data_IF_097074963809
#
_entry.id   IF_097074963809
#
_cell.length_a   1.000
_cell.length_b   1.000
_cell.length_c   1.000
_cell.angle_alpha   90.00
_cell.angle_beta   90.00
_cell.angle_gamma   90.00
#
_symmetry.space_group_name_H-M   'P 1'
#
loop_
_entity.id
_entity.type
_entity.pdbx_description
1 polymer ?
#
# COMPACT_ATOMS: atom_id res chain seq x y z
N UNK A 1 -6.29 -11.87 -69.16
CA UNK A 1 -6.59 -12.70 -68.38
C UNK A 1 -5.26 -13.36 -67.76
N UNK A 2 -4.48 -12.76 -68.24
CA UNK A 2 -2.21 -13.17 -67.59
C UNK A 2 -1.83 -12.51 -66.45
N UNK A 3 -2.28 -11.51 -66.65
CA UNK A 3 -1.78 -10.34 -64.82
C UNK A 3 -2.29 -10.59 -63.87
N UNK A 4 -3.74 -11.08 -63.60
CA UNK A 4 -3.95 -11.09 -62.05
C UNK A 4 -3.73 -12.02 -61.36
N UNK A 5 -3.17 -13.37 -62.37
CA UNK A 5 -2.49 -14.46 -61.82
C UNK A 5 -1.16 -14.58 -61.55
N UNK A 6 -0.20 -13.65 -61.67
CA UNK A 6 1.15 -13.32 -61.36
C UNK A 6 0.81 -12.56 -60.39
N UNK A 7 0.11 -11.75 -59.77
CA UNK A 7 -0.10 -10.74 -58.53
C UNK A 7 -0.76 -11.72 -57.29
N UNK A 8 -1.40 -12.23 -57.96
CA UNK A 8 -1.92 -13.46 -56.85
C UNK A 8 -0.81 -14.41 -56.37
N UNK A 9 0.20 -15.36 -57.25
CA UNK A 9 1.01 -15.83 -56.73
C UNK A 9 1.84 -14.85 -55.77
N UNK A 10 2.51 -13.94 -56.37
CA UNK A 10 2.99 -13.18 -55.04
C UNK A 10 2.68 -12.65 -53.89
N UNK A 11 1.32 -12.34 -53.71
CA UNK A 11 0.66 -11.99 -52.88
C UNK A 11 0.37 -13.50 -52.24
N UNK A 12 0.26 -14.90 -52.54
CA UNK A 12 0.54 -15.97 -51.80
C UNK A 12 1.64 -16.45 -51.43
N UNK A 13 2.70 -16.10 -52.03
CA UNK A 13 4.38 -15.93 -50.93
C UNK A 13 4.51 -15.33 -49.87
N UNK A 14 3.85 -14.14 -50.62
CA UNK A 14 4.25 -13.23 -49.03
C UNK A 14 3.53 -13.65 -47.82
N UNK A 15 2.35 -14.63 -47.69
CA UNK A 15 1.80 -15.05 -46.69
C UNK A 15 2.51 -16.49 -46.25
N UNK A 16 3.55 -16.80 -46.80
CA UNK A 16 3.93 -18.20 -46.58
C UNK A 16 5.34 -17.85 -45.74
N UNK A 17 6.31 -16.62 -45.78
CA UNK A 17 6.60 -16.33 -45.02
C UNK A 17 6.79 -15.53 -43.42
N UNK A 18 5.59 -15.32 -43.24
CA UNK A 18 5.40 -14.73 -41.71
C UNK A 18 5.09 -15.42 -40.88
N UNK A 19 5.82 -16.96 -40.42
CA UNK A 19 6.30 -17.38 -39.25
C UNK A 19 7.15 -16.88 -38.61
N UNK A 20 7.05 -15.45 -37.52
CA UNK A 20 8.25 -15.55 -36.60
C UNK A 20 8.16 -17.08 -35.80
N UNK A 21 9.25 -17.90 -36.91
CA UNK A 21 9.29 -18.97 -35.66
C UNK A 21 10.37 -18.84 -34.77
N UNK A 22 9.71 -18.62 -33.11
CA UNK A 22 10.81 -18.08 -32.07
C UNK A 22 11.71 -19.28 -31.71
N UNK A 23 12.89 -19.32 -31.96
CA UNK A 23 13.97 -20.01 -31.97
C UNK A 23 14.55 -20.08 -30.29
N UNK A 24 13.90 -21.41 -30.49
CA UNK A 24 14.33 -22.11 -29.42
C UNK A 24 15.79 -22.62 -28.99
N UNK A 25 16.29 -22.42 -27.65
CA UNK A 25 17.60 -22.69 -26.95
C UNK A 25 17.64 -23.83 -26.15
N UNK A 26 18.76 -24.05 -26.00
CA UNK A 26 19.15 -24.96 -24.82
C UNK A 26 19.12 -24.40 -23.46
N UNK A 27 18.26 -24.41 -22.11
CA UNK A 27 18.83 -23.84 -20.77
C UNK A 27 20.40 -23.66 -20.47
N UNK A 28 21.33 -25.19 -21.01
CA UNK A 28 22.92 -24.47 -20.75
C UNK A 28 23.53 -23.66 -21.33
N UNK A 29 22.97 -23.51 -22.40
CA UNK A 29 23.40 -22.66 -23.72
C UNK A 29 23.01 -21.15 -23.43
N UNK A 30 22.20 -20.69 -22.57
CA UNK A 30 21.81 -19.38 -22.23
C UNK A 30 22.23 -19.39 -20.75
N UNK A 31 22.48 -20.49 -20.14
CA UNK A 31 23.32 -20.41 -18.95
C UNK A 31 25.19 -19.85 -19.60
N UNK A 32 25.55 -20.62 -20.51
CA UNK A 32 26.89 -20.31 -20.65
C UNK A 32 26.81 -18.62 -21.42
N UNK A 33 25.94 -18.44 -21.99
CA UNK A 33 26.10 -16.68 -22.45
C UNK A 33 26.10 -15.79 -21.31
N UNK A 34 24.70 -15.97 -20.20
CA UNK A 34 24.98 -15.20 -18.69
C UNK A 34 26.22 -15.44 -18.05
N UNK A 35 27.40 -16.52 -18.36
CA UNK A 35 28.37 -16.51 -17.38
C UNK A 35 29.42 -16.00 -18.35
N UNK A 36 29.54 -16.08 -19.08
CA UNK A 36 30.65 -15.53 -20.15
C UNK A 36 31.20 -14.27 -19.69
N UNK A 37 32.54 -14.13 -19.45
CA UNK A 37 33.64 -13.45 -18.77
C UNK A 37 33.41 -12.05 -19.72
N UNK A 38 33.64 -12.45 -21.48
CA UNK A 38 33.53 -10.98 -22.52
C UNK A 38 32.11 -10.50 -22.47
N UNK A 39 31.15 -11.31 -22.46
CA UNK A 39 29.81 -10.50 -22.20
C UNK A 39 29.57 -9.65 -20.83
N UNK A 40 29.98 -10.24 -20.04
CA UNK A 40 29.98 -9.15 -18.56
C UNK A 40 30.89 -8.17 -18.90
N UNK A 41 31.82 -8.23 -19.24
CA UNK A 41 32.82 -6.99 -19.54
C UNK A 41 32.29 -6.20 -20.13
N UNK A 42 31.53 -6.65 -21.48
CA UNK A 42 30.71 -5.98 -22.72
C UNK A 42 29.54 -5.27 -21.54
N UNK A 43 28.64 -5.92 -20.96
CA UNK A 43 27.68 -5.42 -19.66
C UNK A 43 28.39 -4.66 -19.10
N UNK A 44 29.58 -4.52 -18.56
CA UNK A 44 29.81 -3.29 -17.34
C UNK A 44 30.20 -2.03 -18.24
N UNK A 45 31.26 -2.51 -19.82
CA UNK A 45 30.88 -1.12 -20.65
C UNK A 45 30.14 -0.61 -20.96
N UNK A 46 29.19 -1.20 -21.55
CA UNK A 46 27.26 -0.35 -21.95
C UNK A 46 26.77 -0.32 -20.34
N UNK A 47 26.90 -0.54 -19.61
CA UNK A 47 26.61 0.40 -18.14
C UNK A 47 27.71 1.32 -18.26
N UNK A 48 28.55 1.73 -18.39
CA UNK A 48 29.47 3.12 -18.30
C UNK A 48 28.91 4.21 -19.32
N UNK A 49 28.52 3.62 -20.74
CA UNK A 49 27.80 4.37 -21.62
C UNK A 49 26.44 4.99 -20.84
N UNK A 50 25.34 3.97 -19.99
CA UNK A 50 24.47 4.61 -19.31
C UNK A 50 24.21 5.53 -18.29
N UNK A 51 25.25 5.47 -17.66
CA UNK A 51 25.98 6.59 -16.64
C UNK A 51 26.16 7.95 -16.81
N UNK A 52 26.72 8.15 -18.26
CA UNK A 52 27.48 9.13 -18.77
C UNK A 52 26.02 9.57 -19.98
N UNK A 53 24.88 8.87 -19.96
CA UNK A 53 23.98 9.55 -20.48
C UNK A 53 24.30 9.18 -22.14
N UNK A 54 25.10 8.50 -22.50
CA UNK A 54 25.62 8.39 -24.07
C UNK A 54 24.91 6.68 -24.66
N UNK A 55 23.31 7.36 -24.63
CA UNK A 55 22.50 5.98 -25.12
C UNK A 55 22.43 5.87 -26.69
N UNK A 56 23.65 6.78 -27.55
CA UNK A 56 23.48 6.61 -28.85
C UNK A 56 24.80 5.22 -28.78
N UNK A 57 26.16 5.78 -28.47
CA UNK A 57 27.16 4.81 -28.14
C UNK A 57 26.53 3.45 -27.44
N UNK A 58 25.86 3.55 -26.79
CA UNK A 58 25.13 2.10 -26.24
C UNK A 58 24.37 1.44 -26.87
N UNK A 59 23.44 2.27 -28.00
CA UNK A 59 22.57 1.34 -28.67
C UNK A 59 23.74 0.88 -29.94
N UNK A 60 24.25 1.42 -30.36
CA UNK A 60 25.65 1.27 -31.85
C UNK A 60 26.56 -0.28 -30.88
N UNK A 61 26.61 -0.05 -29.62
CA UNK A 61 27.79 -1.39 -29.08
C UNK A 61 26.99 -2.25 -29.45
N UNK A 62 25.24 -1.77 -28.76
CA UNK A 62 24.39 -3.15 -28.42
C UNK A 62 23.77 -4.10 -29.84
N UNK A 63 24.18 -3.27 -30.82
CA UNK A 63 23.09 -4.02 -31.64
C UNK A 63 24.39 -4.57 -32.80
N UNK A 64 26.02 -3.78 -32.76
CA UNK A 64 26.81 -4.65 -33.29
C UNK A 64 26.97 -6.22 -32.88
N UNK A 65 26.84 -6.75 -31.06
CA UNK A 65 26.71 -7.85 -31.21
C UNK A 65 25.49 -8.90 -31.92
N UNK A 66 26.20 -10.10 -31.99
CA UNK A 66 25.38 -11.32 -33.08
C UNK A 66 24.28 -11.55 -31.72
N UNK A 67 22.98 -12.17 -32.57
CA UNK A 67 21.77 -12.72 -31.93
C UNK A 67 22.67 -14.34 -31.76
N UNK A 68 22.66 -15.03 -31.16
CA UNK A 68 21.68 -14.29 -29.44
C UNK A 68 22.00 -13.77 -28.26
N UNK A 69 23.68 -13.49 -28.47
CA UNK A 69 24.50 -12.39 -27.16
C UNK A 69 23.48 -11.26 -26.95
N UNK A 70 22.82 -10.62 -28.41
CA UNK A 70 22.53 -9.15 -28.06
C UNK A 70 21.04 -8.91 -27.25
N UNK A 71 20.47 -10.63 -27.14
CA UNK A 71 19.39 -10.24 -26.09
C UNK A 71 20.29 -10.66 -24.38
N UNK A 72 21.15 -11.79 -24.46
CA UNK A 72 21.53 -12.04 -23.40
C UNK A 72 22.34 -10.72 -22.91
N UNK A 73 22.75 -9.95 -23.19
CA UNK A 73 23.65 -8.43 -22.74
C UNK A 73 22.32 -7.55 -22.67
N UNK A 74 21.54 -7.53 -23.45
CA UNK A 74 20.44 -6.68 -22.63
C UNK A 74 19.44 -7.10 -21.57
N UNK A 75 19.31 -8.50 -21.50
CA UNK A 75 18.63 -8.83 -20.23
C UNK A 75 19.67 -8.68 -19.08
N UNK A 76 21.29 -9.39 -19.00
CA UNK A 76 21.93 -8.65 -18.04
C UNK A 76 22.25 -7.46 -17.50
N UNK A 77 21.96 -6.94 -18.87
CA UNK A 77 22.16 -4.86 -18.71
C UNK A 77 20.61 -4.59 -17.43
N UNK A 78 19.94 -4.96 -17.76
CA UNK A 78 18.20 -4.63 -17.26
C UNK A 78 18.55 -5.09 -15.65
N UNK A 79 18.88 -6.55 -15.57
CA UNK A 79 19.17 -7.16 -14.69
C UNK A 79 20.12 -6.17 -13.61
N UNK A 80 21.09 -5.65 -14.03
CA UNK A 80 22.25 -4.71 -13.34
C UNK A 80 21.44 -3.29 -12.91
N UNK A 81 20.68 -2.46 -13.80
CA UNK A 81 19.72 -1.13 -13.30
C UNK A 81 18.90 -1.87 -11.97
N UNK A 82 18.04 -3.52 -12.24
CA UNK A 82 16.58 -3.46 -11.59
C UNK A 82 17.55 -3.69 -9.87
N UNK A 83 18.92 -4.50 -9.79
CA UNK A 83 19.15 -5.01 -9.28
C UNK A 83 20.00 -3.69 -8.35
N UNK A 84 21.20 -2.51 -8.77
CA UNK A 84 21.45 -1.62 -8.07
C UNK A 84 20.49 -0.26 -8.34
N UNK A 85 19.37 -0.60 -8.29
CA UNK A 85 18.39 0.38 -8.41
C UNK A 85 18.79 1.95 -9.13
N UNK A 86 19.83 2.01 -10.17
CA UNK A 86 20.12 3.53 -10.65
C UNK A 86 19.39 4.56 -11.17
N UNK A 87 19.65 5.80 -10.60
CA UNK A 87 18.71 7.05 -10.97
C UNK A 87 19.18 6.81 -12.51
N UNK A 88 18.42 6.83 -13.22
CA UNK A 88 18.30 6.79 -14.66
C UNK A 88 17.95 8.21 -15.19
N UNK A 89 18.94 9.10 -15.80
CA UNK A 89 18.77 10.26 -16.64
C UNK A 89 17.82 10.21 -17.35
N UNK A 90 17.08 11.28 -17.61
CA UNK A 90 15.57 11.47 -19.05
C UNK A 90 16.21 10.50 -20.05
N UNK A 91 17.53 10.21 -20.73
CA UNK A 91 17.69 10.26 -21.87
C UNK A 91 17.52 8.39 -21.50
N UNK A 92 18.60 7.83 -20.52
CA UNK A 92 17.91 6.76 -20.38
C UNK A 92 16.75 5.83 -19.66
N UNK A 93 15.89 6.66 -19.37
CA UNK A 93 14.21 6.51 -19.32
C UNK A 93 13.92 6.49 -20.97
N UNK A 94 14.26 7.26 -21.57
CA UNK A 94 13.73 6.83 -23.03
C UNK A 94 14.34 5.68 -23.87
N UNK A 95 15.58 5.13 -23.44
CA UNK A 95 16.38 4.05 -24.01
C UNK A 95 15.88 2.68 -23.40
N UNK A 96 15.26 2.71 -21.98
CA UNK A 96 14.54 1.76 -21.14
C UNK A 96 13.25 1.15 -21.66
N UNK A 97 12.63 2.43 -22.23
CA UNK A 97 11.15 2.62 -22.32
C UNK A 97 11.41 1.67 -23.79
N UNK A 98 12.29 2.33 -24.80
CA UNK A 98 12.21 1.18 -25.87
C UNK A 98 12.61 -0.25 -26.22
N UNK A 99 13.44 -0.66 -24.89
CA UNK A 99 13.45 -1.89 -24.64
C UNK A 99 11.71 -3.10 -24.27
N UNK A 100 11.14 -1.96 -24.26
CA UNK A 100 9.47 -2.53 -24.10
C UNK A 100 9.06 -2.97 -25.31
N UNK A 101 9.55 -2.45 -26.57
CA UNK A 101 9.37 -2.10 -27.94
C UNK A 101 9.65 -3.64 -28.72
N UNK A 102 10.41 -3.66 -27.65
CA UNK A 102 11.42 -5.23 -28.56
C UNK A 102 11.07 -6.26 -28.14
N UNK A 103 10.88 -7.20 -28.92
CA UNK A 103 10.51 -8.28 -28.49
C UNK A 103 11.12 -9.92 -28.66
N UNK A 104 11.57 -10.36 -27.59
CA UNK A 104 11.70 -11.09 -26.95
C UNK A 104 12.06 -12.40 -28.27
N UNK A 105 13.20 -13.19 -28.98
CA UNK A 105 13.07 -14.36 -29.96
C UNK A 105 13.29 -15.58 -29.38
N UNK A 106 14.11 -15.59 -28.53
CA UNK A 106 14.75 -16.59 -28.36
C UNK A 106 14.03 -17.07 -26.93
N UNK A 107 13.43 -18.83 -26.94
CA UNK A 107 12.72 -19.41 -26.12
C UNK A 107 13.91 -20.55 -25.61
N UNK A 108 13.14 -20.97 -24.26
CA UNK A 108 13.95 -22.19 -23.70
C UNK A 108 12.46 -23.02 -23.07
N UNK A 109 12.79 -24.10 -23.03
CA UNK A 109 11.69 -25.25 -22.42
C UNK A 109 12.44 -25.81 -21.62
N UNK A 110 11.75 -25.85 -20.28
CA UNK A 110 12.08 -26.19 -19.05
C UNK A 110 10.83 -27.64 -18.67
N UNK A 111 11.35 -28.63 -18.21
CA UNK A 111 10.87 -29.51 -18.11
C UNK A 111 10.57 -29.90 -16.38
N UNK A 112 9.57 -29.81 -15.81
CA UNK A 112 9.32 -30.33 -14.25
C UNK A 112 7.83 -30.32 -14.16
N UNK A 113 7.69 -31.81 -12.88
CA UNK A 113 6.56 -32.22 -12.95
C UNK A 113 5.19 -32.93 -13.38
N UNK A 114 5.98 -33.63 -14.77
CA UNK A 114 5.25 -33.93 -15.59
C UNK A 114 4.87 -33.11 -16.43
N UNK A 115 5.16 -31.67 -16.97
CA UNK A 115 4.57 -30.56 -17.52
C UNK A 115 6.24 -30.02 -18.23
N UNK A 116 5.60 -29.20 -19.52
CA UNK A 116 6.53 -28.77 -20.42
C UNK A 116 6.02 -27.39 -20.42
N UNK A 117 7.13 -26.64 -19.48
CA UNK A 117 6.91 -25.10 -20.19
C UNK A 117 7.91 -24.16 -21.26
N UNK A 118 7.09 -23.35 -21.40
CA UNK A 118 8.16 -22.70 -22.83
C UNK A 118 7.97 -21.29 -22.39
N UNK A 119 9.12 -20.67 -21.95
CA UNK A 119 9.33 -19.43 -21.30
C UNK A 119 10.36 -18.82 -22.88
N UNK A 120 10.59 -17.15 -22.72
CA UNK A 120 11.38 -16.74 -23.45
C UNK A 120 12.61 -16.73 -22.34
N UNK A 121 13.98 -16.84 -23.50
CA UNK A 121 15.49 -16.89 -22.66
C UNK A 121 15.59 -16.35 -22.06
N UNK A 122 15.45 -14.72 -22.66
CA UNK A 122 16.13 -13.53 -22.32
C UNK A 122 14.80 -12.68 -22.25
N UNK A 123 13.98 -12.45 -20.95
CA UNK A 123 13.20 -12.06 -20.83
C UNK A 123 13.47 -10.29 -20.11
N UNK A 124 14.19 -9.34 -20.95
CA UNK A 124 14.17 -8.19 -21.00
C UNK A 124 12.96 -7.24 -20.86
N UNK A 125 12.52 -7.16 -21.44
CA UNK A 125 10.96 -6.75 -21.65
C UNK A 125 9.92 -6.75 -20.34
N UNK A 126 10.17 -7.78 -19.29
CA UNK A 126 10.06 -7.80 -18.47
C UNK A 126 10.21 -6.97 -17.37
N UNK A 127 11.51 -7.23 -17.40
CA UNK A 127 12.44 -6.22 -16.40
C UNK A 127 12.42 -4.53 -16.61
N UNK A 128 12.30 -4.20 -17.66
CA UNK A 128 12.13 -3.02 -17.85
C UNK A 128 10.97 -2.55 -17.48
N UNK A 129 9.68 -2.92 -17.93
CA UNK A 129 8.78 -2.80 -17.36
C UNK A 129 8.45 -2.82 -16.08
N UNK A 130 8.76 -3.39 -15.04
CA UNK A 130 9.25 -3.88 -13.57
C UNK A 130 10.38 -2.61 -13.33
N UNK A 131 11.22 -2.22 -13.63
CA UNK A 131 12.17 -0.96 -13.48
C UNK A 131 11.50 0.24 -13.92
N UNK A 132 10.75 0.68 -14.68
CA UNK A 132 9.96 2.12 -15.30
C UNK A 132 8.89 1.77 -13.94
N UNK A 133 7.97 0.69 -13.61
CA UNK A 133 6.59 1.00 -12.73
C UNK A 133 7.41 1.59 -11.28
N UNK A 134 8.40 0.94 -10.57
CA UNK A 134 9.08 0.91 -10.16
C UNK A 134 9.81 2.85 -9.61
N UNK A 135 10.01 3.42 -11.07
CA UNK A 135 10.70 4.10 -10.90
C UNK A 135 9.56 5.62 -11.36
N UNK A 136 8.59 5.16 -11.68
CA UNK A 136 7.09 5.75 -11.79
C UNK A 136 6.47 5.53 -10.47
N UNK A 137 6.54 4.72 -9.91
CA UNK A 137 5.99 4.77 -8.17
C UNK A 137 6.95 5.77 -7.10
N UNK A 138 8.68 5.69 -7.41
CA UNK A 138 9.27 6.46 -6.87
C UNK A 138 9.14 7.94 -6.73
N UNK A 139 8.40 8.44 -7.94
CA UNK A 139 8.34 9.79 -8.69
C UNK A 139 6.92 9.98 -7.78
N UNK A 140 6.15 9.27 -8.30
CA UNK A 140 5.20 9.78 -7.26
C UNK A 140 4.66 9.86 -5.62
N UNK A 141 5.77 8.84 -5.00
CA UNK A 141 6.24 9.39 -3.79
C UNK A 141 6.71 10.45 -3.47
N UNK A 142 7.33 11.12 -4.00
CA UNK A 142 8.13 12.28 -4.27
C UNK A 142 7.32 13.67 -4.68
N UNK A 143 6.73 12.97 -5.74
CA UNK A 143 5.38 14.53 -5.73
C UNK A 143 4.23 14.63 -4.86
N UNK A 144 4.35 13.50 -4.06
CA UNK A 144 2.92 13.66 -2.80
C UNK A 144 3.85 13.97 -1.79
N UNK A 145 5.36 13.77 -1.58
CA UNK A 145 5.66 14.38 -0.41
C UNK A 145 5.63 16.13 -0.45
N UNK A 146 6.51 15.95 -1.65
CA UNK A 146 6.52 17.38 -1.97
C UNK A 146 5.21 18.53 -2.39
N UNK A 147 4.42 18.31 -2.79
CA UNK A 147 3.20 18.84 -2.66
C UNK A 147 2.20 18.65 -1.35
N UNK A 148 3.03 17.84 -0.41
CA UNK A 148 2.55 18.07 0.92
C UNK A 148 2.82 19.07 1.70
N UNK A 149 4.45 19.21 1.83
CA UNK A 149 5.55 19.70 2.51
C UNK A 149 5.37 21.36 1.64
N UNK A 150 4.74 21.41 0.40
CA UNK A 150 4.65 23.23 0.16
C UNK A 150 2.94 23.22 0.37
N UNK A 151 2.32 22.46 1.06
CA UNK A 151 0.72 22.93 1.16
C UNK A 151 -0.16 23.38 -0.33
N UNK A 152 0.14 22.29 -1.57
CA UNK A 152 -0.18 22.40 -2.06
C UNK A 152 -1.26 20.98 -2.52
N UNK A 153 -0.71 20.30 -2.01
CA UNK A 153 -1.42 18.91 -1.95
C UNK A 153 -3.10 18.82 -1.53
N UNK A 154 -4.03 18.48 -2.20
CA UNK A 154 -5.65 18.63 -1.84
C UNK A 154 -5.37 16.51 -2.25
N UNK A 155 -6.22 16.38 -1.09
CA UNK A 155 -6.12 15.20 -0.61
C UNK A 155 -7.47 14.99 -1.62
N UNK A 156 -8.80 15.12 -1.55
CA UNK A 156 -9.68 14.67 -2.28
C UNK A 156 -9.57 14.73 -3.90
N UNK A 157 -8.67 15.39 -4.45
CA UNK A 157 -8.26 15.30 -5.76
C UNK A 157 -7.39 14.31 -5.46
N UNK A 158 -6.39 13.83 -4.69
CA UNK A 158 -5.51 13.03 -4.98
C UNK A 158 -6.14 11.62 -5.05
N UNK A 159 -6.86 11.27 -4.26
CA UNK A 159 -7.55 9.98 -3.61
C UNK A 159 -8.59 9.65 -4.56
N UNK A 160 -9.02 10.26 -5.68
CA UNK A 160 -10.34 10.32 -6.53
C UNK A 160 -9.71 10.22 -8.06
N UNK A 161 -10.72 9.16 -8.94
CA UNK A 161 -10.48 8.97 -10.10
C UNK A 161 -10.22 7.58 -10.24
N UNK A 162 -9.22 6.56 -11.49
CA UNK A 162 -9.50 5.48 -11.45
C UNK A 162 -8.85 4.48 -10.73
N UNK A 163 -9.99 3.66 -10.74
CA UNK A 163 -9.72 2.55 -9.60
C UNK A 163 -7.86 2.00 -8.83
N UNK A 164 -7.59 1.79 -10.11
CA UNK A 164 -6.08 0.91 -10.39
C UNK A 164 -5.28 2.31 -9.51
N UNK A 165 -5.04 3.20 -9.80
CA UNK A 165 -4.23 4.66 -9.53
C UNK A 165 -4.94 5.24 -8.30
N UNK A 166 -5.95 5.19 -7.75
CA UNK A 166 -6.41 5.25 -6.54
C UNK A 166 -5.55 4.59 -5.75
N UNK A 167 -5.34 3.40 -5.92
CA UNK A 167 -5.11 2.40 -5.15
C UNK A 167 -3.47 2.55 -4.81
N UNK A 168 -3.05 2.64 -5.98
CA UNK A 168 -1.21 3.34 -5.83
C UNK A 168 -1.33 4.75 -4.78
N UNK A 169 -1.54 5.92 -5.08
CA UNK A 169 -1.63 6.92 -4.45
C UNK A 169 -2.24 6.50 -2.79
N UNK A 170 -3.19 5.78 -2.92
CA UNK A 170 -4.11 5.21 -1.16
C UNK A 170 -2.41 4.38 -0.43
N UNK A 171 -1.87 3.62 -1.37
CA UNK A 171 -0.80 2.92 -0.50
C UNK A 171 0.24 4.04 -0.76
N UNK A 172 0.05 5.24 -1.20
CA UNK A 172 1.97 6.27 -0.43
C UNK A 172 1.36 7.01 0.19
N UNK A 173 -0.29 7.63 0.31
CA UNK A 173 -0.44 7.94 1.94
C UNK A 173 -0.68 7.18 2.61
N UNK A 174 -0.87 6.07 2.93
CA UNK A 174 -0.56 5.12 4.09
C UNK A 174 1.06 4.85 4.31
N UNK A 175 1.83 5.10 3.45
CA UNK A 175 3.57 4.66 4.02
C UNK A 175 4.04 5.91 4.06
N UNK A 176 3.76 6.74 3.46
CA UNK A 176 4.08 8.32 3.39
C UNK A 176 3.96 9.29 4.86
N UNK A 177 2.78 9.11 5.35
CA UNK A 177 2.17 10.12 6.29
C UNK A 177 3.23 10.43 7.05
N UNK A 178 4.30 9.53 8.00
CA UNK A 178 5.14 9.61 9.20
C UNK A 178 5.92 10.33 8.16
N UNK A 179 6.54 10.32 7.30
CA UNK A 179 7.98 11.05 6.42
C UNK A 179 7.80 12.46 6.63
N UNK A 180 6.11 12.86 6.41
CA UNK A 180 5.70 14.56 6.83
C UNK A 180 6.20 15.31 7.92
N UNK A 181 6.41 16.74 7.68
CA UNK A 181 6.83 17.49 8.81
C UNK A 181 5.33 17.87 9.36
N UNK A 182 5.63 18.31 10.60
CA UNK A 182 4.38 18.51 11.49
C UNK A 182 3.64 19.41 10.98
N UNK A 183 3.50 20.46 10.16
CA UNK A 183 3.48 21.52 9.16
C UNK A 183 2.61 21.02 8.46
N UNK A 184 2.88 20.44 7.77
CA UNK A 184 2.47 19.66 6.31
C UNK A 184 1.27 18.41 6.88
N UNK A 185 1.50 17.92 7.73
CA UNK A 185 0.66 17.05 8.17
C UNK A 185 -0.88 17.77 8.94
N UNK A 186 -0.17 18.71 9.41
CA UNK A 186 -1.38 19.63 9.88
C UNK A 186 -2.49 20.45 9.04
N UNK A 187 -1.91 20.78 7.83
CA UNK A 187 -2.49 21.13 6.78
C UNK A 187 -3.12 19.87 6.25
N UNK A 188 -3.01 18.46 5.95
CA UNK A 188 -3.68 17.59 5.49
C UNK A 188 -4.75 17.47 6.82
N UNK A 189 -4.28 17.63 7.92
CA UNK A 189 -5.59 17.13 9.07
C UNK A 189 -7.15 18.64 8.58
N UNK A 190 -6.30 19.69 8.04
CA UNK A 190 -7.05 21.03 8.21
C UNK A 190 -8.33 20.87 7.15
N UNK A 191 -7.75 20.13 6.09
CA UNK A 191 -8.30 19.59 5.07
C UNK A 191 -9.46 18.90 5.12
N UNK A 192 -9.78 17.98 6.07
CA UNK A 192 -10.80 17.01 6.77
C UNK A 192 -11.38 17.40 7.95
N UNK A 193 -10.66 18.58 8.82
CA UNK A 193 -11.33 18.81 10.19
C UNK A 193 -12.29 20.14 10.16
N UNK A 194 -11.85 21.06 8.61
CA UNK A 194 -12.17 22.84 9.15
C UNK A 194 -13.47 22.85 8.38
N UNK A 195 -13.63 21.93 7.00
CA UNK A 195 -14.92 22.21 6.11
C UNK A 195 -16.59 21.51 7.12
N UNK A 196 -17.09 22.23 7.47
CA UNK A 196 -18.40 22.54 8.14
C UNK A 196 -19.33 21.35 7.33
N UNK A 197 -19.07 21.24 6.03
CA UNK A 197 -19.89 20.50 5.14
C UNK A 197 -18.53 19.80 4.01
N UNK A 198 -17.71 19.12 4.81
CA UNK A 198 -17.12 17.85 3.89
C UNK A 198 -18.01 16.98 3.34
N UNK A 199 -18.39 17.24 2.03
CA UNK A 199 -19.05 16.37 1.20
C UNK A 199 -18.00 15.33 0.50
N UNK A 200 -16.78 14.88 1.01
CA UNK A 200 -16.11 14.03 0.67
C UNK A 200 -15.14 13.70 2.25
N UNK A 201 -15.13 12.45 2.28
CA UNK A 201 -14.12 11.72 3.53
C UNK A 201 -12.81 10.79 2.66
N UNK A 202 -12.16 10.40 3.40
CA UNK A 202 -11.30 9.41 2.15
C UNK A 202 -11.46 7.93 3.42
N UNK A 203 -11.11 6.97 2.72
CA UNK A 203 -11.30 5.70 3.06
C UNK A 203 -10.82 5.59 4.50
N UNK A 204 -11.65 4.90 5.57
CA UNK A 204 -11.63 4.35 6.91
C UNK A 204 -9.74 3.84 7.42
N UNK A 205 -9.43 3.32 5.96
CA UNK A 205 -7.79 3.13 6.55
C UNK A 205 -6.84 4.21 6.54
N UNK A 206 -7.02 5.59 6.04
CA UNK A 206 -6.29 6.49 5.58
C UNK A 206 -7.05 7.15 6.70
N UNK A 207 -8.20 7.60 7.56
CA UNK A 207 -8.50 8.03 7.85
C UNK A 207 -7.67 7.58 9.74
N UNK A 208 -8.00 6.36 9.85
CA UNK A 208 -7.50 5.68 10.94
C UNK A 208 -5.69 6.24 10.91
N UNK A 209 -5.30 6.01 9.95
CA UNK A 209 -3.43 6.04 9.49
C UNK A 209 -3.66 7.66 9.84
N UNK A 210 -4.45 8.57 9.21
CA UNK A 210 -4.03 10.22 9.72
C UNK A 210 -4.31 10.47 11.45
N UNK A 211 -5.43 9.66 11.95
CA UNK A 211 -5.81 9.77 13.37
C UNK A 211 -4.21 9.22 14.29
N UNK A 212 -3.61 8.41 13.28
CA UNK A 212 -2.59 7.69 14.20
C UNK A 212 -1.37 9.08 14.30
N UNK A 213 -0.98 9.31 13.09
CA UNK A 213 0.16 10.15 12.97
C UNK A 213 0.09 11.24 13.44
N UNK A 214 -1.00 12.28 13.01
CA UNK A 214 -1.44 13.38 13.50
C UNK A 214 -1.52 13.15 14.98
N UNK A 215 -2.43 12.01 15.59
CA UNK A 215 -2.64 12.34 17.08
C UNK A 215 -3.84 13.59 17.61
N UNK A 216 -4.11 13.77 16.48
CA UNK A 216 -5.36 15.06 16.30
C UNK A 216 -6.64 14.49 16.77
N UNK A 217 -7.32 15.32 17.80
CA UNK A 217 -8.39 14.74 18.48
C UNK A 217 -10.12 14.50 17.37
N UNK A 218 -9.84 15.90 16.39
CA UNK A 218 -10.75 16.03 15.31
C UNK A 218 -10.73 15.11 14.70
N UNK A 219 -10.01 14.38 13.84
CA UNK A 219 -9.94 13.17 13.18
C UNK A 219 -10.89 11.94 13.61
N UNK A 220 -10.03 11.86 15.14
CA UNK A 220 -10.70 10.74 15.89
C UNK A 220 -12.02 10.61 15.76
N UNK A 221 -12.96 11.81 16.52
CA UNK A 221 -14.17 12.31 16.24
C UNK A 221 -14.76 12.13 15.02
N UNK A 222 -14.33 12.63 13.96
CA UNK A 222 -14.76 11.97 12.51
C UNK A 222 -14.97 10.23 12.25
N UNK A 223 -13.97 10.39 12.78
CA UNK A 223 -13.37 8.44 12.57
C UNK A 223 -14.77 7.30 13.14
N UNK A 224 -14.69 8.23 14.16
CA UNK A 224 -16.15 7.59 15.28
C UNK A 224 -17.36 7.72 14.67
N UNK A 225 -17.47 8.76 13.73
CA UNK A 225 -18.93 8.99 13.27
C UNK A 225 -19.23 8.31 12.03
N UNK A 226 -17.86 7.51 11.38
CA UNK A 226 -18.06 6.91 10.06
C UNK A 226 -18.64 5.40 10.32
N UNK A 227 -18.79 4.72 9.33
CA UNK A 227 -19.83 3.61 9.30
C UNK A 227 -18.34 2.51 9.93
N UNK A 228 -18.48 1.73 11.31
CA UNK A 228 -17.56 1.17 11.39
C UNK A 228 -17.08 -0.74 10.47
N UNK A 229 -16.18 -0.13 10.18
CA UNK A 229 -15.61 -1.68 9.49
C UNK A 229 -14.33 -1.92 10.18
N UNK A 230 -13.61 -3.26 9.47
CA UNK A 230 -12.59 -3.81 10.24
C UNK A 230 -11.25 -2.95 10.70
N UNK A 231 -10.85 -1.63 9.75
CA UNK A 231 -10.22 -0.98 10.30
C UNK A 231 -10.10 0.33 11.74
N UNK A 232 -11.59 0.42 11.49
CA UNK A 232 -11.91 1.55 13.01
C UNK A 232 -12.07 0.25 14.33
N UNK A 233 -12.11 -1.18 13.34
CA UNK A 233 -12.42 -1.98 15.00
C UNK A 233 -10.74 -2.49 15.31
N UNK A 234 -10.21 -2.49 14.64
CA UNK A 234 -8.20 -3.00 14.70
C UNK A 234 -7.74 -1.79 15.57
N UNK A 235 -8.29 -0.43 15.21
CA UNK A 235 -8.04 0.95 15.50
C UNK A 235 -8.40 1.16 17.07
N UNK A 236 -9.36 0.50 17.39
CA UNK A 236 -9.82 0.47 18.67
C UNK A 236 -9.07 -0.56 19.84
N UNK A 237 -8.84 -1.40 18.95
CA UNK A 237 -8.09 -2.61 20.06
C UNK A 237 -6.28 -1.97 20.54
N UNK A 238 -6.11 -1.00 19.15
CA UNK A 238 -4.61 -0.79 18.91
C UNK A 238 -4.67 0.12 20.07
N UNK A 239 -5.63 0.95 20.40
CA UNK A 239 -5.90 2.41 21.51
C UNK A 239 -6.19 1.41 22.95
N UNK A 240 -6.76 0.26 23.02
CA UNK A 240 -7.05 -0.47 23.87
C UNK A 240 -5.90 -0.80 24.69
N UNK A 241 -4.84 -1.49 24.01
CA UNK A 241 -3.60 -2.09 24.15
C UNK A 241 -2.55 -0.81 25.00
N UNK A 242 -2.83 0.46 24.40
CA UNK A 242 -1.65 1.59 24.47
C UNK A 242 -2.34 2.14 25.84
N UNK A 243 -3.61 2.09 26.23
CA UNK A 243 -4.20 2.13 27.67
C UNK A 243 -3.11 1.58 28.34
N UNK A 244 -3.02 2.95 29.91
CA UNK A 244 -3.68 3.56 30.61
C UNK A 244 -3.21 5.05 29.57
N UNK A 245 -2.60 5.40 28.48
CA UNK A 245 -2.31 6.70 27.93
C UNK A 245 -2.88 7.34 27.90
N UNK A 246 -3.18 8.43 28.33
CA UNK A 246 -3.88 9.59 28.61
C UNK A 246 -5.18 9.54 27.21
N UNK A 247 -3.86 10.05 26.01
CA UNK A 247 -4.81 10.15 24.72
C UNK A 247 -5.52 9.26 24.15
N UNK A 248 -5.27 8.03 24.63
CA UNK A 248 -5.58 6.52 24.61
C UNK A 248 -6.95 6.51 25.12
N UNK A 249 -6.82 6.57 25.91
CA UNK A 249 -7.95 6.44 27.15
C UNK A 249 -9.07 7.27 26.85
N UNK A 250 -8.99 8.87 26.24
CA UNK A 250 -9.61 9.55 26.02
C UNK A 250 -9.95 8.91 24.66
N UNK A 251 -9.64 8.60 23.61
CA UNK A 251 -10.53 7.83 22.63
C UNK A 251 -11.46 7.19 22.50
N UNK A 252 -10.48 5.87 23.34
CA UNK A 252 -11.36 4.79 23.84
C UNK A 252 -13.25 5.61 24.27
N UNK A 253 -12.40 6.33 25.22
CA UNK A 253 -14.37 7.30 25.31
C UNK A 253 -15.12 7.56 24.51
N UNK A 254 -14.49 8.46 23.73
CA UNK A 254 -14.36 9.39 22.48
C UNK A 254 -15.79 7.95 21.45
N UNK A 255 -14.74 6.87 21.08
CA UNK A 255 -15.54 6.00 20.83
C UNK A 255 -16.45 4.96 21.21
N UNK A 256 -17.28 5.20 22.80
CA UNK A 256 -18.33 4.40 22.85
C UNK A 256 -19.63 5.64 22.42
N UNK A 257 -19.48 6.69 21.62
CA UNK A 257 -20.44 7.66 21.19
C UNK A 257 -21.06 6.42 19.54
N UNK A 258 -20.37 5.76 19.02
CA UNK A 258 -20.40 5.17 18.01
C UNK A 258 -21.40 3.84 18.27
N UNK A 259 -22.58 3.30 17.96
CA UNK A 259 -23.12 2.35 19.07
C UNK A 259 -22.46 0.73 18.47
N UNK A 260 -21.51 0.93 16.94
CA UNK A 260 -21.09 -0.52 16.11
C UNK A 260 -19.80 -0.97 17.81
N UNK A 261 -19.31 0.41 18.11
CA UNK A 261 -17.90 -0.38 18.95
C UNK A 261 -18.28 0.36 20.25
N UNK A 262 -19.54 0.88 20.77
CA UNK A 262 -19.44 1.15 22.40
C UNK A 262 -19.05 -0.35 23.29
N UNK A 263 -19.78 -2.01 22.78
CA UNK A 263 -19.54 -2.79 23.76
C UNK A 263 -17.79 -2.80 24.01
N UNK A 264 -17.21 -3.23 22.69
CA UNK A 264 -16.30 -3.11 22.95
C UNK A 264 -15.25 -2.34 23.53
N UNK A 265 -15.65 -0.71 23.34
CA UNK A 265 -14.96 0.31 23.99
C UNK A 265 -15.10 0.12 25.69
N UNK A 266 -16.03 0.26 26.18
CA UNK A 266 -16.92 -0.27 27.20
C UNK A 266 -15.79 -1.25 28.06
N UNK A 267 -16.03 -2.45 27.68
CA UNK A 267 -14.79 -3.65 27.65
C UNK A 267 -13.62 -3.37 27.83
N UNK A 268 -12.91 -2.46 26.93
CA UNK A 268 -12.06 -2.21 27.21
C UNK A 268 -11.14 -1.05 28.21
N UNK A 269 -12.55 -0.36 28.55
CA UNK A 269 -12.25 0.76 29.65
C UNK A 269 -12.10 -0.34 31.09
N UNK A 270 -13.24 -1.51 30.89
CA UNK A 270 -13.47 -1.98 32.44
C UNK A 270 -12.04 -2.75 32.69
N UNK A 271 -11.25 -3.09 31.20
CA UNK A 271 -10.25 -3.89 31.07
C UNK A 271 -8.33 -2.83 32.39
N UNK A 272 -9.00 -2.22 32.38
CA UNK A 272 -8.07 -1.21 32.87
C UNK A 272 -7.64 -1.53 34.21
N UNK A 273 -6.38 -1.59 34.84
CA UNK A 273 -6.34 -2.03 36.24
C UNK A 273 -4.43 -1.46 36.64
N UNK A 274 -4.97 -0.40 37.38
CA UNK A 274 -6.10 0.19 38.12
C UNK A 274 -6.96 0.79 37.51
N UNK A 275 -7.65 1.55 37.53
CA UNK A 275 -8.53 2.42 36.90
C UNK A 275 -8.44 3.57 37.45
N UNK A 276 -8.20 4.06 35.53
CA UNK A 276 -7.76 5.47 36.30
C UNK A 276 -8.68 6.65 36.60
N UNK A 277 -8.49 7.74 37.48
CA UNK A 277 -9.45 8.51 38.11
C UNK A 277 -11.01 9.10 36.83
N UNK A 278 -10.19 9.73 35.59
CA UNK A 278 -10.70 9.86 34.46
C UNK A 278 -12.35 8.70 34.21
N UNK A 279 -11.68 7.31 33.79
CA UNK A 279 -11.84 6.32 33.49
C UNK A 279 -13.47 6.30 34.35
N UNK A 280 -13.46 6.19 36.05
CA UNK A 280 -14.15 6.01 36.97
C UNK A 280 -15.25 6.72 36.98
N UNK A 281 -14.66 8.12 36.78
CA UNK A 281 -16.14 9.19 36.47
C UNK A 281 -17.01 8.89 35.34
N UNK A 282 -16.11 8.75 34.38
CA UNK A 282 -16.88 8.34 32.61
C UNK A 282 -17.88 7.31 33.22
N UNK A 283 -17.04 6.10 33.71
CA UNK A 283 -18.01 4.70 33.64
C UNK A 283 -19.25 5.03 35.15
N UNK A 284 -19.06 5.76 35.74
CA UNK A 284 -19.31 6.29 36.85
C UNK A 284 -21.06 7.23 36.37
N UNK A 285 -20.69 7.81 35.25
CA UNK A 285 -21.85 8.46 34.87
C UNK A 285 -22.32 7.72 33.39
N UNK A 286 -21.57 7.17 32.75
CA UNK A 286 -22.57 5.66 32.08
C UNK A 286 -23.89 4.74 32.77
N UNK A 287 -22.96 4.81 34.20
CA UNK A 287 -23.82 3.78 34.94
C UNK A 287 -24.84 4.24 35.30
N UNK A 288 -25.20 5.88 34.99
CA UNK A 288 -26.49 6.51 35.34
C UNK A 288 -27.39 6.25 34.39
N UNK A 289 -27.18 5.74 33.17
CA UNK A 289 -27.41 6.22 32.43
C UNK A 289 -28.28 4.90 31.81
N UNK A 290 -29.60 5.06 31.44
CA UNK A 290 -31.08 3.76 31.15
C UNK A 290 -30.59 2.95 29.93
N UNK A 291 -29.55 3.09 29.19
CA UNK A 291 -29.31 2.33 27.98
C UNK A 291 -27.76 2.07 27.73
N UNK A 292 -26.82 2.31 28.74
CA UNK A 292 -25.41 2.16 28.90
C UNK A 292 -25.33 1.23 30.04
N UNK A 293 -25.62 1.87 31.16
CA UNK A 293 -25.35 1.62 32.47
C UNK A 293 -25.44 -0.09 32.91
N UNK A 294 -26.53 -0.96 32.27
CA UNK A 294 -26.76 -2.01 32.67
C UNK A 294 -25.26 -3.19 32.24
N UNK A 295 -24.80 -2.01 30.66
CA UNK A 295 -23.67 -3.36 29.98
C UNK A 295 -22.25 -2.60 30.54
N UNK A 296 -22.22 -1.57 30.90
CA UNK A 296 -20.69 -1.08 31.85
C UNK A 296 -20.49 -1.93 32.92
N UNK A 297 -22.05 -2.12 33.54
CA UNK A 297 -21.81 -2.65 35.29
C UNK A 297 -21.69 -4.29 34.99
N UNK A 298 -21.95 -4.84 34.06
CA UNK A 298 -21.53 -6.12 33.29
C UNK A 298 -20.05 -6.06 32.97
N UNK A 299 -19.85 -4.95 32.03
CA UNK A 299 -18.59 -5.38 31.80
C UNK A 299 -17.03 -4.71 33.01
N UNK A 300 -17.47 -4.35 34.41
CA UNK A 300 -16.71 -3.72 34.87
C UNK A 300 -16.56 -5.18 36.21
N UNK A 301 -18.22 -5.65 36.56
CA UNK A 301 -17.91 -6.86 37.28
C UNK A 301 -17.36 -8.24 36.66
N UNK A 302 -17.38 -8.42 35.73
CA UNK A 302 -16.46 -9.63 34.50
C UNK A 302 -14.94 -9.19 34.56
N UNK A 303 -14.32 -7.92 34.65
CA UNK A 303 -13.40 -7.70 34.58
C UNK A 303 -12.34 -7.64 36.45
N UNK A 304 -13.36 -7.38 37.47
CA UNK A 304 -12.77 -7.47 38.45
C UNK A 304 -13.01 -6.20 39.31
N UNK A 305 -13.94 -5.49 39.05
CA UNK A 305 -14.30 -4.53 39.59
C UNK A 305 -15.39 -4.65 40.79
N UNK A 306 -15.95 -5.51 41.15
CA UNK A 306 -17.30 -5.86 41.22
C UNK A 306 -17.09 -5.67 43.16
N UNK A 307 -15.96 -5.65 43.91
CA UNK A 307 -15.86 -4.85 44.76
C UNK A 307 -15.98 -3.32 45.08
N UNK A 308 -15.31 -2.43 44.10
CA UNK A 308 -15.97 -1.38 43.86
C UNK A 308 -17.54 -0.79 43.02
N UNK A 309 -17.78 -1.44 42.15
CA UNK A 309 -19.13 -1.57 42.08
C UNK A 309 -19.76 -1.58 43.44
N UNK A 310 -20.09 -2.21 44.56
CA UNK A 310 -20.58 -3.00 46.01
C UNK A 310 -20.60 -1.32 46.76
N UNK A 311 -19.56 -0.70 46.66
CA UNK A 311 -19.26 0.27 47.45
C UNK A 311 -19.89 1.36 46.80
N UNK A 312 -20.29 1.49 45.45
CA UNK A 312 -21.32 2.57 44.50
C UNK A 312 -22.99 2.07 45.21
N UNK A 313 -23.22 1.48 46.00
CA UNK A 313 -24.70 0.83 46.02
C UNK A 313 -25.44 1.91 47.46
N UNK A 314 -24.39 1.97 47.57
CA UNK A 314 -24.67 3.36 49.33
C UNK A 314 -25.37 4.11 48.99
N UNK A 315 -24.58 5.27 47.83
CA UNK A 315 -25.27 6.95 47.56
C UNK A 315 -25.24 6.81 46.03
N UNK A 316 -26.53 5.85 45.33
CA UNK A 316 -26.58 6.10 44.35
C UNK A 316 -27.89 5.98 43.78
N UNK A 317 -27.97 6.63 42.45
CA UNK A 317 -29.26 6.82 41.55
C UNK A 317 -30.40 5.29 41.92
N UNK A 318 -31.70 5.47 41.61
CA UNK A 318 -32.15 4.24 41.55
C UNK A 318 -31.71 2.75 40.35
N UNK A 319 -31.36 3.85 39.39
CA UNK A 319 -31.22 3.49 38.28
C UNK A 319 -29.36 2.34 38.06
N UNK A 320 -28.55 3.30 38.22
CA UNK A 320 -27.59 2.65 39.16
C UNK A 320 -27.57 1.82 40.01
N UNK A 321 -28.72 1.58 41.00
CA UNK A 321 -28.73 0.20 42.05
C UNK A 321 -29.13 -0.79 40.95
N UNK A 322 -30.44 -0.65 40.60
CA UNK A 322 -30.91 -1.59 39.45
C UNK A 322 -30.06 -2.38 38.46
N UNK A 323 -28.90 -1.45 37.78
CA UNK A 323 -27.71 -2.00 36.93
C UNK A 323 -26.74 -2.91 37.75
N UNK A 324 -26.02 -2.11 38.88
CA UNK A 324 -25.42 -2.98 39.55
C UNK A 324 -25.77 -4.03 40.16
N UNK A 325 -27.12 -4.56 40.73
CA UNK A 325 -27.52 -5.43 41.36
C UNK A 325 -27.96 -6.72 40.13
N UNK A 326 -28.30 -6.31 39.43
CA UNK A 326 -28.11 -7.07 37.70
C UNK A 326 -26.92 -7.92 37.43
N UNK A 327 -25.66 -6.93 37.82
CA UNK A 327 -24.28 -7.45 36.93
C UNK A 327 -24.39 -8.49 38.06
N UNK A 328 -23.77 -8.01 39.21
CA UNK A 328 -23.45 -8.96 40.49
C UNK A 328 -24.40 -10.11 40.67
N UNK A 329 -25.42 -10.36 40.35
CA UNK A 329 -26.44 -11.50 40.33
C UNK A 329 -25.61 -12.80 39.19
N UNK A 330 -24.89 -11.97 37.98
CA UNK A 330 -25.08 -13.02 37.04
C UNK A 330 -23.39 -13.52 37.23
N UNK A 331 -22.64 -12.88 37.92
CA UNK A 331 -21.07 -13.52 37.81
C UNK A 331 -21.27 -14.06 39.17
#
# INVERSE_FOLDING_TARGET
MRQGLLASIFLFTSLLFGQVLASEIQPNFKNSLLNDQQLKKKVEKLHQYLIDDDTTTLNFSLNRLSMPQQEAVRFMLLQYIEKERLILSPTASIWLKEQLTLHPTYTIKEQGDGYVVTKLAFDYSSIAARVLNQMKKEQQVLDFILAAEEKRLILSEWLTGEPHQVRVRQSIVLAELDSLTPEALEYLVNQITDDTLSVWLPTTEVMVRLAQVSKNPKIYKMLWRMRTDQYSINELNRLARLAPDLFATEQLMAATKNPSLKQSAFASLAQLHPLPQEVQHFLLAKLDHIQDGGAVAMHLANYGHASWLESLVGNSSNVRRQHVKFALSQN
#
